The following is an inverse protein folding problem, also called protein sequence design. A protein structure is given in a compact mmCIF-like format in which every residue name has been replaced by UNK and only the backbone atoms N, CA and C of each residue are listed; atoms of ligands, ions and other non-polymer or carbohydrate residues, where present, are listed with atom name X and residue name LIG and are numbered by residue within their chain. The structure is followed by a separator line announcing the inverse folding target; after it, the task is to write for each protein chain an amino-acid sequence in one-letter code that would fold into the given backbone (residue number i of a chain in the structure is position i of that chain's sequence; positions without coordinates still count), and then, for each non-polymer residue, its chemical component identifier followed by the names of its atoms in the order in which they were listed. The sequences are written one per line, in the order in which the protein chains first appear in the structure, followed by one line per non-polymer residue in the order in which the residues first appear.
data_IF_502237836726
#
_entry.id   IF_502237836726
#
_cell.length_a   1.000
_cell.length_b   1.000
_cell.length_c   1.000
_cell.angle_alpha   90.00
_cell.angle_beta   90.00
_cell.angle_gamma   90.00
#
_symmetry.space_group_name_H-M   'P 1'
#
loop_
_entity.id
_entity.type
_entity.pdbx_description
1 polymer ?
#
# COMPACT_ATOMS: atom_id res chain seq x y z
N UNK A 1 8.90 12.05 -7.98
CA UNK A 1 9.33 10.60 -8.26
C UNK A 1 8.53 9.45 -8.41
N UNK A 2 7.10 9.65 -7.95
CA UNK A 2 6.45 8.29 -8.58
C UNK A 2 5.93 8.26 -10.36
N UNK A 3 6.29 9.62 -10.63
CA UNK A 3 6.30 9.50 -12.34
C UNK A 3 7.28 9.38 -12.92
N UNK A 4 8.65 9.03 -12.24
CA UNK A 4 9.65 8.96 -13.11
C UNK A 4 9.86 7.65 -12.85
N UNK A 5 9.11 6.89 -11.32
CA UNK A 5 8.95 5.59 -11.64
C UNK A 5 8.43 4.74 -13.03
N UNK A 6 7.06 5.47 -13.26
CA UNK A 6 6.56 4.98 -14.07
C UNK A 6 7.31 4.86 -15.37
N UNK A 7 7.81 5.87 -16.05
CA UNK A 7 8.47 6.06 -16.70
C UNK A 7 9.81 5.15 -17.11
N UNK A 8 10.10 4.18 -16.20
CA UNK A 8 11.29 3.43 -15.88
C UNK A 8 11.04 1.99 -16.49
N UNK A 9 11.98 1.80 -17.32
CA UNK A 9 12.10 0.40 -17.77
C UNK A 9 12.22 -0.89 -17.03
N UNK A 10 13.40 -0.32 -16.39
CA UNK A 10 14.29 -1.25 -15.88
C UNK A 10 13.78 -1.64 -14.41
N UNK A 11 12.63 -3.01 -13.77
CA UNK A 11 12.52 -3.14 -13.06
C UNK A 11 13.22 -2.55 -11.32
N UNK A 12 13.97 -3.16 -11.01
CA UNK A 12 14.61 -2.47 -9.98
C UNK A 12 14.66 -1.02 -9.55
N UNK A 13 14.90 -0.22 -10.78
CA UNK A 13 14.89 1.36 -10.57
C UNK A 13 13.45 1.53 -10.69
N UNK A 14 12.68 1.16 -11.28
CA UNK A 14 11.10 1.35 -11.15
C UNK A 14 10.85 1.08 -9.93
N UNK A 15 10.93 -0.16 -9.17
CA UNK A 15 11.43 -0.16 -7.54
C UNK A 15 11.22 0.63 -6.71
N UNK A 16 12.83 1.43 -6.95
CA UNK A 16 13.31 2.42 -6.03
C UNK A 16 12.88 3.03 -6.28
N UNK A 17 12.58 4.31 -7.34
CA UNK A 17 11.83 5.03 -7.52
C UNK A 17 10.09 5.67 -6.97
N UNK A 18 9.18 3.70 -7.27
CA UNK A 18 8.21 4.19 -6.41
C UNK A 18 8.36 4.43 -5.28
N UNK A 19 9.28 3.33 -4.46
CA UNK A 19 9.67 3.47 -2.59
C UNK A 19 9.74 4.87 -2.45
N UNK A 20 10.98 5.83 -2.97
CA UNK A 20 11.20 6.83 -3.17
C UNK A 20 9.58 8.04 -3.43
N UNK A 21 9.08 7.89 -3.93
CA UNK A 21 8.14 8.92 -4.25
C UNK A 21 6.84 8.54 -3.23
N UNK A 22 7.07 7.44 -2.62
CA UNK A 22 5.85 7.11 -1.61
C UNK A 22 6.20 7.74 -0.03
N UNK A 23 7.87 7.35 0.35
CA UNK A 23 8.76 8.18 0.98
C UNK A 23 8.23 9.71 1.57
N UNK A 24 8.38 10.18 0.10
CA UNK A 24 7.54 11.81 0.35
C UNK A 24 5.96 12.00 0.39
N UNK A 25 5.46 11.02 -0.37
CA UNK A 25 4.14 11.44 0.53
C UNK A 25 3.22 11.34 1.69
N UNK A 26 4.12 9.87 2.10
CA UNK A 26 4.52 10.00 3.64
C UNK A 26 4.79 11.15 4.41
N UNK A 27 5.89 12.01 4.70
CA UNK A 27 5.88 13.08 4.36
C UNK A 27 5.33 14.06 4.33
N UNK A 28 4.80 14.34 2.97
CA UNK A 28 3.80 15.29 2.63
C UNK A 28 2.47 14.84 4.01
N UNK A 29 1.88 13.79 4.42
CA UNK A 29 0.76 13.43 4.89
C UNK A 29 1.23 13.92 6.60
N UNK A 30 2.44 14.21 6.85
CA UNK A 30 2.99 14.13 8.27
C UNK A 30 2.87 15.16 8.70
N UNK A 31 3.30 16.14 7.85
CA UNK A 31 3.60 17.53 7.57
C UNK A 31 2.40 18.15 7.36
N UNK A 32 1.34 17.70 6.94
CA UNK A 32 -0.51 18.21 6.71
C UNK A 32 -1.53 17.39 7.00
N UNK A 33 -2.01 16.96 7.91
CA UNK A 33 -2.38 15.54 8.28
C UNK A 33 -3.85 15.73 7.99
N UNK A 34 -4.34 16.85 8.28
CA UNK A 34 -5.45 17.38 7.48
C UNK A 34 -5.96 17.82 6.01
N UNK A 35 -4.81 17.88 5.15
CA UNK A 35 -4.78 17.87 4.13
C UNK A 35 -5.61 16.72 3.10
N UNK A 36 -7.21 16.91 2.87
CA UNK A 36 -8.01 15.49 1.65
C UNK A 36 -7.43 15.37 0.73
N UNK A 37 -6.47 16.60 0.17
CA UNK A 37 -5.78 16.14 -1.25
C UNK A 37 -4.51 15.73 -1.44
N UNK A 38 -3.94 16.12 -0.19
CA UNK A 38 -2.36 15.34 -0.09
C UNK A 38 -2.61 13.60 0.42
N UNK A 39 -3.94 13.44 1.12
CA UNK A 39 -3.87 11.80 1.26
C UNK A 39 -4.83 11.66 0.17
N UNK A 40 -5.44 11.72 -0.52
CA UNK A 40 -5.99 11.39 -1.89
C UNK A 40 -5.08 11.39 -2.51
N UNK A 41 -4.17 11.90 -2.94
CA UNK A 41 -2.98 11.19 -3.75
C UNK A 41 -2.01 10.54 -2.83
N UNK A 42 -1.87 10.20 -1.95
CA UNK A 42 -1.20 8.90 -1.31
C UNK A 42 -1.74 7.60 -1.67
N UNK A 43 -3.11 7.54 -1.10
CA UNK A 43 -4.43 6.97 -1.23
C UNK A 43 -4.00 6.47 -2.25
N UNK A 44 -4.46 7.06 -3.87
CA UNK A 44 -4.96 6.75 -5.08
C UNK A 44 -3.14 6.28 -5.78
N UNK A 45 -2.05 6.46 -4.99
CA UNK A 45 -0.75 6.26 -5.56
C UNK A 45 -0.73 5.05 -4.86
N UNK A 46 -0.85 4.84 -3.69
CA UNK A 46 -1.05 3.30 -2.91
C UNK A 46 -1.68 1.93 -3.55
N UNK A 47 -2.85 2.60 -3.74
CA UNK A 47 -4.15 1.71 -4.26
C UNK A 47 -3.62 0.95 -5.44
N UNK A 48 -2.64 1.40 -6.38
CA UNK A 48 -2.16 1.12 -7.95
C UNK A 48 -0.89 -0.35 -7.41
N UNK A 49 -0.55 -0.36 -5.72
CA UNK A 49 0.49 -0.99 -5.65
C UNK A 49 0.04 -2.56 -5.52
N UNK A 50 1.29 -3.20 -5.73
CA UNK A 50 0.77 -4.93 -5.60
C UNK A 50 1.24 -5.16 -3.73
N UNK A 51 0.00 -5.50 -2.81
CA UNK A 51 -0.19 -5.48 -2.03
C UNK A 51 1.41 -6.14 -1.29
N UNK A 52 1.53 -7.76 -2.16
CA UNK A 52 2.86 -8.88 -1.29
C UNK A 52 4.48 -7.81 -1.26
N UNK A 53 4.39 -6.60 -2.09
CA UNK A 53 5.86 -6.02 -2.20
C UNK A 53 5.84 -4.63 -1.63
N UNK A 54 4.80 -3.83 -1.45
CA UNK A 54 4.33 -2.77 -0.66
C UNK A 54 3.84 -2.48 0.26
N UNK A 55 2.79 -3.50 1.29
CA UNK A 55 2.31 -3.34 2.28
C UNK A 55 1.31 -2.04 2.52
N UNK A 56 0.70 -1.80 1.54
CA UNK A 56 0.46 0.21 0.98
C UNK A 56 -1.32 -0.02 1.41
N UNK A 57 -1.77 -1.48 1.31
CA UNK A 57 -3.42 -1.61 1.29
C UNK A 57 -3.88 -0.76 2.68
N UNK A 58 -3.17 -1.01 3.79
CA UNK A 58 -3.73 -0.33 5.09
C UNK A 58 -3.98 1.23 4.95
N UNK A 59 -2.55 1.83 4.27
CA UNK A 59 -2.51 3.38 4.28
C UNK A 59 -3.46 3.73 2.77
N UNK A 60 -4.11 2.72 2.13
CA UNK A 60 -5.24 2.97 1.08
C UNK A 60 -6.43 3.60 1.92
N UNK A 61 -6.67 2.52 2.66
CA UNK A 61 -8.27 2.23 3.40
C UNK A 61 -8.04 3.56 4.25
N UNK A 62 -6.88 4.06 5.44
CA UNK A 62 -7.07 4.99 6.01
C UNK A 62 -6.70 6.21 5.40
N UNK A 63 -6.76 6.45 4.23
CA UNK A 63 -6.87 7.99 3.33
C UNK A 63 -7.92 7.66 2.95
N UNK A 64 -8.55 6.72 2.37
CA UNK A 64 -10.37 7.17 1.60
C UNK A 64 -11.15 7.02 2.34
N UNK A 65 -10.75 6.72 3.66
CA UNK A 65 -11.93 6.48 4.68
C UNK A 65 -11.78 8.31 5.44
N UNK A 66 -10.71 8.50 5.24
CA UNK A 66 -10.21 10.10 5.27
C UNK A 66 -10.89 10.60 4.63
N UNK A 67 -10.49 10.59 3.37
CA UNK A 67 -11.42 11.55 2.67
C UNK A 67 -12.86 11.41 2.05
N UNK A 68 -13.29 10.32 2.11
CA UNK A 68 -14.85 9.88 2.50
C UNK A 68 -15.39 10.95 3.18
N UNK A 69 -14.97 10.74 4.35
CA UNK A 69 -15.48 11.01 5.55
C UNK A 69 -15.86 12.77 5.83
N UNK A 70 -15.19 13.38 4.75
CA UNK A 70 -14.85 15.11 4.91
C UNK A 70 -15.63 15.59 4.74
N UNK A 71 -16.68 16.49 5.09
CA UNK A 71 -18.21 17.12 4.87
C UNK A 71 -17.88 18.06 3.67
N UNK A 72 -16.84 18.78 3.38
CA UNK A 72 -16.03 19.34 1.97
C UNK A 72 -15.56 18.40 0.97
N UNK A 73 -16.45 18.09 0.04
CA UNK A 73 -16.14 17.40 -1.25
C UNK A 73 -15.35 17.79 -2.27
N UNK A 74 -13.95 17.47 -2.53
CA UNK A 74 -12.76 17.97 -3.67
C UNK A 74 -13.78 17.77 -4.99
N UNK A 75 -13.94 19.08 -5.76
CA UNK A 75 -14.34 19.45 -6.40
C UNK A 75 -14.57 18.24 -8.10
N UNK A 76 -13.20 17.59 -7.80
CA UNK A 76 -12.86 16.71 -9.32
C UNK A 76 -12.64 15.57 -8.66
N UNK A 77 -13.09 14.64 -7.50
CA UNK A 77 -13.15 13.61 -7.29
C UNK A 77 -14.22 13.00 -7.73
N UNK A 78 -14.20 11.47 -7.80
CA UNK A 78 -14.72 10.57 -8.29
C UNK A 78 -14.75 9.88 -6.43
N UNK A 79 -16.31 10.13 -6.11
CA UNK A 79 -16.38 9.50 -5.16
C UNK A 79 -17.09 8.42 -5.08
N UNK A 80 -18.00 8.01 -6.02
CA UNK A 80 -18.21 6.59 -6.30
C UNK A 80 -17.26 5.70 -6.86
N UNK A 81 -16.47 6.10 -7.45
CA UNK A 81 -15.06 5.12 -7.48
C UNK A 81 -14.44 4.43 -6.28
N UNK A 82 -14.40 6.05 -5.59
CA UNK A 82 -13.12 6.11 -4.63
C UNK A 82 -14.19 5.22 -3.54
N UNK A 83 -15.49 4.83 -3.21
CA UNK A 83 -15.63 4.23 -2.52
C UNK A 83 -15.84 2.24 -2.77
N UNK A 84 -16.21 2.56 -4.01
CA UNK A 84 -15.80 1.16 -4.93
C UNK A 84 -14.42 0.33 -4.52
N UNK A 85 -13.62 1.21 -4.66
CA UNK A 85 -12.20 0.87 -4.70
C UNK A 85 -11.52 0.56 -3.00
N UNK A 86 -12.01 1.62 -2.41
CA UNK A 86 -12.14 1.18 -0.56
C UNK A 86 -12.64 -0.14 -0.11
N UNK A 87 -13.91 -0.86 -0.81
CA UNK A 87 -13.86 -2.15 -0.62
C UNK A 87 -13.06 -3.04 -1.28
N UNK A 88 -12.63 -2.69 -2.35
CA UNK A 88 -11.60 -3.85 -2.79
C UNK A 88 -10.04 -3.29 -2.16
N UNK A 89 -9.68 -2.69 -1.50
CA UNK A 89 -8.71 -2.65 -0.51
C UNK A 89 -8.91 -2.98 0.70
N UNK A 90 -10.09 -3.23 1.14
CA UNK A 90 -11.03 -4.51 2.48
C UNK A 90 -10.59 -5.71 2.01
N UNK A 91 -11.13 -6.04 0.96
CA UNK A 91 -10.76 -7.41 0.77
C UNK A 91 -9.39 -8.36 0.37
N UNK A 92 -8.58 -7.09 -0.30
CA UNK A 92 -7.51 -7.13 -0.35
C UNK A 92 -6.47 -7.56 0.16
N UNK A 93 -6.93 -7.21 1.63
CA UNK A 93 -6.43 -7.77 2.90
C UNK A 93 -7.35 -8.68 3.91
N UNK A 94 -8.38 -9.57 3.29
CA UNK A 94 -9.29 -10.42 3.80
C UNK A 94 -10.07 -9.64 4.84
N UNK A 95 -10.47 -8.47 5.31
CA UNK A 95 -11.67 -7.81 5.35
C UNK A 95 -12.83 -7.89 4.73
N UNK A 96 -13.06 -8.88 4.67
CA UNK A 96 -14.73 -9.28 3.81
C UNK A 96 -15.79 -8.24 4.50
N UNK A 97 -16.07 -8.31 5.42
CA UNK A 97 -16.95 -7.67 6.28
C UNK A 97 -17.14 -6.12 6.14
N UNK A 98 -16.28 -5.30 6.13
CA UNK A 98 -15.85 -4.05 5.89
C UNK A 98 -16.20 -3.73 3.89
N UNK A 99 -15.18 -4.90 3.18
CA UNK A 99 -15.95 -4.44 1.81
C UNK A 99 -17.32 -4.55 1.28
N UNK A 100 -17.98 -6.10 1.72
CA UNK A 100 -19.45 -5.73 1.85
C UNK A 100 -20.04 -4.92 2.56
N UNK A 101 -19.87 -3.98 3.74
CA UNK A 101 -20.47 -3.36 3.79
C UNK A 101 -20.13 -1.61 3.02
N UNK A 102 -18.99 -1.61 2.25
CA UNK A 102 -18.75 -0.47 1.41
C UNK A 102 -19.62 -0.67 0.11
N UNK A 103 -19.52 -1.99 -0.25
CA UNK A 103 -20.11 -2.24 -1.51
C UNK A 103 -22.09 -2.32 -1.56
N UNK A 104 -22.18 -2.50 -0.12
CA UNK A 104 -23.90 -2.28 -0.17
C UNK A 104 -24.28 -0.89 0.27
N UNK A 105 -23.42 0.06 0.76
CA UNK A 105 -23.72 1.30 1.07
C UNK A 105 -23.48 1.63 -0.62
N UNK A 106 -22.95 1.33 -1.44
CA UNK A 106 -22.92 1.69 -2.47
C UNK A 106 -24.02 1.45 -3.35
N UNK A 107 -24.41 0.11 -3.63
CA UNK A 107 -25.68 -0.30 -4.18
C UNK A 107 -26.48 0.60 -4.16
N UNK A 108 -26.96 0.60 -2.88
CA UNK A 108 -28.11 1.87 -1.82
C UNK A 108 -28.10 3.34 -2.84
N UNK A 109 -27.18 3.48 -2.90
CA UNK A 109 -26.75 4.96 -3.26
C UNK A 109 -26.94 5.20 -5.07
N UNK A 110 -26.51 3.80 -5.78
CA UNK A 110 -26.33 3.77 -7.28
C UNK A 110 -27.66 3.90 -7.80
N UNK A 111 -27.85 4.69 -9.24
CA UNK A 111 -28.96 4.08 -9.75
C UNK A 111 -29.07 3.17 -11.13
N UNK A 112 -27.79 2.99 -11.51
CA UNK A 112 -27.01 2.43 -12.69
C UNK A 112 -26.93 1.03 -12.58
N UNK A 113 -28.17 0.32 -13.33
CA UNK A 113 -28.28 -1.14 -13.34
C UNK A 113 -26.65 -2.23 -13.46
N UNK A 114 -25.93 -1.62 -14.31
CA UNK A 114 -24.96 -2.15 -14.45
C UNK A 114 -23.65 -1.97 -13.53
N UNK A 115 -23.68 -1.65 -13.13
CA UNK A 115 -22.83 -1.00 -11.63
C UNK A 115 -23.54 -1.83 -10.34
N UNK A 116 -25.13 -1.78 -10.25
CA UNK A 116 -25.25 -2.72 -9.09
C UNK A 116 -25.54 -4.16 -9.39
N UNK A 117 -25.47 -4.33 -10.96
CA UNK A 117 -24.62 -5.88 -11.42
C UNK A 117 -23.16 -6.44 -10.75
N UNK A 118 -22.62 -5.38 -11.04
CA UNK A 118 -21.23 -5.95 -10.51
C UNK A 118 -20.82 -5.74 -9.03
N UNK A 119 -21.72 -4.72 -8.45
CA UNK A 119 -21.59 -4.78 -6.84
C UNK A 119 -22.31 -6.14 -6.33
N UNK A 120 -23.36 -6.59 -6.40
CA UNK A 120 -23.83 -7.73 -6.65
C UNK A 120 -23.04 -8.90 -7.19
N UNK A 121 -22.35 -9.13 -8.07
CA UNK A 121 -21.22 -9.81 -7.99
C UNK A 121 -20.12 -10.19 -7.04
N UNK A 122 -20.25 -8.74 -6.83
CA UNK A 122 -18.80 -8.63 -5.43
C UNK A 122 -19.42 -8.93 -4.18
N UNK A 123 -20.12 -8.78 -3.53
CA UNK A 123 -21.05 -9.41 -2.33
C UNK A 123 -21.36 -10.47 -3.12
N UNK A 124 -21.52 -11.24 -3.57
CA UNK A 124 -21.43 -12.93 -4.01
C UNK A 124 -20.34 -13.77 -3.39
N UNK A 125 -19.16 -13.09 -4.32
CA UNK A 125 -18.25 -13.43 -3.84
C UNK A 125 -17.57 -13.71 -2.61
N UNK A 126 -17.76 -12.86 -1.40
CA UNK A 126 -17.96 -12.75 -0.09
C UNK A 126 -18.93 -13.54 0.68
N UNK A 127 -19.83 -14.25 0.02
CA UNK A 127 -20.96 -14.96 0.49
C UNK A 127 -20.34 -16.46 0.98
N UNK A 128 -20.22 -16.58 2.43
CA UNK A 128 -19.90 -17.75 3.32
C UNK A 128 -18.12 -17.81 3.90
N UNK A 129 -17.67 -16.83 3.48
CA UNK A 129 -16.10 -16.29 3.73
C UNK A 129 -16.38 -16.06 5.20
N UNK A 130 -15.50 -15.94 6.07
CA UNK A 130 -15.17 -15.13 7.29
C UNK A 130 -14.76 -13.76 7.56
N UNK A 131 -15.10 -13.22 8.08
CA UNK A 131 -15.58 -11.55 8.73
C UNK A 131 -13.84 -11.14 8.03
N UNK A 132 -12.90 -11.78 8.69
CA UNK A 132 -11.53 -11.43 8.64
C UNK A 132 -10.73 -13.03 7.91
N UNK A 133 -10.15 -13.41 6.75
CA UNK A 133 -9.59 -14.11 6.25
C UNK A 133 -8.11 -13.48 6.44
N UNK A 134 -7.39 -14.86 6.97
CA UNK A 134 -5.83 -14.48 6.83
C UNK A 134 -5.14 -14.63 5.47
N UNK A 135 -4.72 -13.57 5.05
CA UNK A 135 -3.95 -13.93 3.66
C UNK A 135 -2.60 -14.13 3.94
N UNK A 136 -2.31 -15.22 3.81
CA UNK A 136 -0.80 -16.08 3.68
C UNK A 136 -0.06 -15.16 2.81
N UNK A 137 0.99 -14.49 2.88
CA UNK A 137 1.87 -13.56 2.15
C UNK A 137 2.57 -14.63 1.35
N UNK A 138 2.54 -15.34 0.39
CA UNK A 138 3.46 -16.80 -0.08
C UNK A 138 4.77 -15.61 -0.98
N UNK A 139 5.66 -15.91 -0.23
CA UNK A 139 6.90 -15.96 -1.01
C UNK A 139 7.22 -14.60 -2.13
N UNK A 140 7.45 -13.72 -1.45
CA UNK A 140 8.43 -12.57 -2.28
C UNK A 140 9.05 -12.58 -3.74
N UNK A 141 9.16 -11.70 -4.10
CA UNK A 141 9.70 -11.91 -5.92
C UNK A 141 10.93 -12.19 -5.27
N UNK A 142 11.57 -11.40 -3.96
CA UNK A 142 12.87 -11.55 -3.61
C UNK A 142 13.31 -13.01 -3.53
N UNK A 143 12.37 -13.64 -2.46
CA UNK A 143 13.22 -15.20 -2.51
C UNK A 143 12.46 -16.28 -2.95
N UNK A 144 11.67 -15.93 -4.52
CA UNK A 144 11.34 -16.50 -6.15
C UNK A 144 13.22 -16.05 -6.34
N UNK A 145 13.52 -15.05 -6.57
CA UNK A 145 14.73 -14.79 -7.47
C UNK A 145 15.79 -15.40 -6.48
N UNK A 146 15.90 -15.20 -5.20
CA UNK A 146 16.69 -15.88 -3.90
C UNK A 146 16.66 -17.44 -4.60
N UNK A 147 15.41 -18.01 -4.49
CA UNK A 147 15.72 -19.48 -4.85
C UNK A 147 15.96 -20.17 -6.50
N UNK A 148 16.21 -19.21 -7.17
CA UNK A 148 16.33 -19.44 -8.68
C UNK A 148 18.22 -18.71 -9.04
N UNK A 149 18.42 -17.67 -8.36
CA UNK A 149 19.86 -17.29 -8.23
C UNK A 149 20.91 -17.95 -7.08
N UNK A 150 20.29 -19.00 -6.31
CA UNK A 150 20.85 -19.91 -5.42
C UNK A 150 21.31 -21.04 -6.00
N UNK A 151 20.63 -21.46 -6.78
CA UNK A 151 20.90 -22.53 -8.45
C UNK A 151 22.08 -22.52 -8.95
N UNK A 152 21.98 -20.85 -9.00
CA UNK A 152 23.34 -20.44 -10.64
C UNK A 152 24.54 -19.85 -10.35
N UNK A 153 24.48 -18.90 -8.97
CA UNK A 153 25.98 -18.24 -8.58
C UNK A 153 25.99 -17.84 -6.94
N UNK A 154 26.35 -19.26 -6.04
CA UNK A 154 25.84 -19.50 -5.11
C UNK A 154 27.13 -18.71 -3.70
N UNK A 155 27.62 -17.61 -4.55
CA UNK A 155 28.69 -17.15 -3.51
C UNK A 155 29.29 -15.58 -2.77
N UNK A 156 28.74 -14.99 -4.38
CA UNK A 156 28.61 -13.39 -4.57
C UNK A 156 28.10 -12.53 -3.84
N UNK A 157 26.86 -12.99 -4.01
CA UNK A 157 25.56 -12.80 -3.35
C UNK A 157 25.44 -12.99 -1.72
N UNK A 158 26.18 -13.85 -1.27
CA UNK A 158 26.01 -13.76 0.18
C UNK A 158 26.49 -12.89 1.01
N UNK A 159 27.86 -12.95 0.23
CA UNK A 159 28.77 -11.61 0.73
C UNK A 159 28.30 -10.31 0.74
N UNK A 160 27.84 -9.65 -0.52
CA UNK A 160 27.18 -8.31 -0.78
C UNK A 160 25.89 -8.35 0.58
N UNK A 161 24.88 -9.60 0.54
CA UNK A 161 24.12 -8.72 1.66
C UNK A 161 24.58 -9.31 3.05
N UNK A 162 25.54 -9.99 3.40
CA UNK A 162 26.11 -9.87 4.81
C UNK A 162 26.92 -8.50 4.89
N UNK A 163 27.12 -8.09 3.78
CA UNK A 163 27.98 -6.85 3.80
C UNK A 163 27.11 -5.43 4.47
N UNK A 164 25.66 -5.82 3.45
CA UNK A 164 24.87 -4.67 3.56
C UNK A 164 24.33 -4.45 5.40
N UNK A 165 24.15 -6.36 5.99
CA UNK A 165 23.61 -6.17 7.02
C UNK A 165 24.54 -5.70 7.84
N UNK A 166 25.86 -5.80 7.76
CA UNK A 166 26.99 -5.31 8.86
C UNK A 166 26.84 -3.90 8.49
N UNK A 167 26.78 -3.14 7.33
CA UNK A 167 26.56 -1.69 7.12
C UNK A 167 25.42 -1.13 7.79
N UNK A 168 24.41 -2.12 7.48
CA UNK A 168 22.76 -1.37 8.54
C UNK A 168 23.16 -1.25 10.08
N UNK A 169 23.91 -2.61 10.61
CA UNK A 169 24.22 -2.94 11.85
C UNK A 169 24.73 -1.37 12.57
N UNK A 170 25.81 -1.19 11.41
CA UNK A 170 27.21 -0.36 12.17
C UNK A 170 26.68 1.91 11.80
N UNK A 171 25.23 1.41 11.15
CA UNK A 171 24.75 2.92 11.10
C UNK A 171 23.51 3.05 12.27
N UNK A 172 23.02 1.69 13.06
CA UNK A 172 22.06 1.56 13.66
C UNK A 172 22.96 2.10 15.27
N UNK A 173 23.90 1.48 15.31
CA UNK A 173 24.68 1.55 16.97
C UNK A 173 25.88 3.35 16.63
N UNK A 174 25.64 3.64 15.28
CA UNK A 174 25.87 5.15 15.53
C UNK A 174 24.78 6.15 15.84
N UNK A 175 23.88 5.89 15.40
CA UNK A 175 22.44 6.08 15.72
C UNK A 175 22.55 6.09 17.48
N UNK A 176 22.10 4.70 17.88
CA UNK A 176 22.07 4.74 19.66
C UNK A 176 23.08 5.52 20.60
N UNK A 177 24.48 5.60 19.61
CA UNK A 177 25.45 6.26 19.95
C UNK A 177 24.94 7.65 20.46
N UNK A 178 24.80 8.21 19.25
CA UNK A 178 23.95 9.80 19.03
C UNK A 178 23.23 10.42 20.09
N UNK A 179 22.10 9.55 20.39
CA UNK A 179 21.13 9.78 21.24
C UNK A 179 20.89 9.19 22.18
N UNK A 180 22.26 8.79 22.80
CA UNK A 180 22.67 8.35 24.27
C UNK A 180 23.34 9.65 24.33
N UNK A 181 23.86 10.08 23.77
CA UNK A 181 24.90 11.48 23.59
C UNK A 181 23.98 12.74 24.19
N UNK A 182 23.09 12.80 23.53
CA UNK A 182 21.59 14.30 23.47
C UNK A 182 20.86 13.95 24.93
N UNK A 183 20.73 12.69 25.86
CA UNK A 183 19.97 12.05 26.78
C UNK A 183 21.01 12.66 28.16
N UNK A 184 22.08 12.77 28.09
CA UNK A 184 23.47 13.18 28.94
C UNK A 184 23.81 14.88 28.80
N UNK A 185 23.07 15.54 28.48
CA UNK A 185 23.11 17.05 28.43
C UNK A 185 21.67 17.74 28.58
#
# INVERSE_FOLDING_TARGET
MLLIARDKTKPLERLKWAKNGLKLLDKAVAAAPNDSRIRYLRGRSAYRLPEKHFQRTQTVIEDYNFVLNQEVKLGSIDYTRLSYELGEAYRRIGRNEDAARCWTKLEQQTQDPEFKRLLGQKLQLLKGKPAVEHIESNESITSMLLKRTASAAGTVFLDWVEENKKKEERRERKRRKKEKKRKRH
#
